data_IF_399136669185
#
_entry.id   IF_399136669185
#
_cell.length_a   1.000
_cell.length_b   1.000
_cell.length_c   1.000
_cell.angle_alpha   90.00
_cell.angle_beta   90.00
_cell.angle_gamma   90.00
#
_symmetry.space_group_name_H-M   'P 1'
#
loop_
_entity.id
_entity.type
_entity.pdbx_description
1 polymer ?
#
# COMPACT_ATOMS: atom_id res chain seq x y z
N UNK A 1 -17.42 -14.16 11.65
CA UNK A 1 -16.54 -12.90 10.84
C UNK A 1 -15.46 -12.54 11.30
N UNK A 2 -15.51 -12.57 13.15
CA UNK A 2 -14.21 -11.85 13.30
C UNK A 2 -12.77 -12.59 13.19
N UNK A 3 -12.64 -13.72 12.84
CA UNK A 3 -11.48 -14.31 12.25
C UNK A 3 -10.72 -13.53 11.02
N UNK A 4 -11.14 -13.31 10.30
CA UNK A 4 -10.94 -12.60 8.96
C UNK A 4 -10.42 -11.37 9.24
N UNK A 5 -10.78 -10.20 10.16
CA UNK A 5 -10.73 -9.08 10.35
C UNK A 5 -9.88 -9.37 11.21
N UNK A 6 -9.68 -9.93 12.47
CA UNK A 6 -8.03 -10.48 12.86
C UNK A 6 -6.86 -10.72 11.66
N UNK A 7 -7.13 -11.72 10.91
CA UNK A 7 -6.04 -12.32 10.16
C UNK A 7 -5.74 -11.40 9.19
N UNK A 8 -6.48 -10.26 8.70
CA UNK A 8 -6.15 -9.05 7.74
C UNK A 8 -5.25 -8.44 8.77
N UNK A 9 -5.60 -8.01 10.28
CA UNK A 9 -4.57 -7.14 10.84
C UNK A 9 -3.37 -7.75 10.96
N UNK A 10 -3.31 -9.05 11.13
CA UNK A 10 -2.11 -9.21 11.41
C UNK A 10 -1.14 -9.62 9.76
N UNK A 11 -1.64 -9.69 9.19
CA UNK A 11 -0.97 -9.78 8.01
C UNK A 11 -0.45 -7.88 7.69
N UNK A 12 -1.21 -7.46 7.68
CA UNK A 12 -1.32 -6.03 7.46
C UNK A 12 0.46 -5.53 8.77
N UNK A 13 0.12 -6.11 9.89
CA UNK A 13 1.42 -5.91 11.07
C UNK A 13 2.71 -6.89 10.22
N UNK A 14 2.81 -7.86 9.70
CA UNK A 14 3.75 -8.42 9.40
C UNK A 14 4.09 -7.56 8.10
N UNK A 15 3.46 -7.24 7.12
CA UNK A 15 3.98 -6.34 6.01
C UNK A 15 4.38 -5.04 6.52
N UNK A 16 3.59 -4.16 7.71
CA UNK A 16 4.44 -3.10 8.29
C UNK A 16 5.74 -3.23 8.62
N UNK A 17 6.26 -4.51 9.23
CA UNK A 17 7.43 -4.94 9.74
C UNK A 17 8.38 -5.13 8.67
N UNK A 18 8.19 -6.23 7.85
CA UNK A 18 8.76 -6.60 6.58
C UNK A 18 9.07 -5.07 5.64
N UNK A 19 8.27 -4.11 5.39
CA UNK A 19 8.48 -3.17 4.86
C UNK A 19 9.14 -1.99 5.45
N UNK A 20 8.88 -1.88 6.91
CA UNK A 20 10.20 -0.97 7.70
C UNK A 20 11.41 -1.66 7.64
N UNK A 21 11.73 -2.95 7.56
CA UNK A 21 12.97 -3.02 7.22
C UNK A 21 13.72 -3.14 6.14
N UNK A 22 13.38 -3.19 4.95
CA UNK A 22 13.50 -2.89 3.32
C UNK A 22 13.31 -1.11 3.35
N UNK A 23 12.41 -0.74 4.51
CA UNK A 23 12.80 1.31 3.98
C UNK A 23 14.01 1.82 4.45
N UNK A 24 15.01 0.72 5.13
CA UNK A 24 16.08 1.19 5.40
C UNK A 24 16.97 1.35 4.71
N UNK A 25 16.75 0.72 3.31
CA UNK A 25 17.62 0.70 2.09
C UNK A 25 17.08 1.33 1.22
N UNK A 26 17.58 2.57 0.67
CA UNK A 26 17.07 3.82 -0.06
C UNK A 26 16.95 2.77 -1.56
N UNK A 27 17.45 2.52 -2.38
CA UNK A 27 17.64 1.65 -3.42
C UNK A 27 16.30 0.54 -3.51
N UNK A 28 16.39 -0.19 -2.36
CA UNK A 28 15.21 -1.15 -2.53
C UNK A 28 14.19 -0.89 -2.26
N UNK A 29 14.09 0.39 -1.15
CA UNK A 29 12.86 1.27 -1.28
C UNK A 29 11.67 2.04 -2.11
N UNK A 30 12.82 2.68 -3.16
CA UNK A 30 12.71 3.12 -4.02
C UNK A 30 12.20 2.26 -5.38
N UNK A 31 12.72 1.06 -5.60
CA UNK A 31 12.56 0.17 -6.76
C UNK A 31 10.77 -0.36 -5.82
N UNK A 32 10.85 -0.52 -4.81
CA UNK A 32 9.30 -0.98 -4.24
C UNK A 32 7.85 -0.02 -4.56
N UNK A 33 8.76 0.86 -4.30
CA UNK A 33 7.66 2.50 -4.55
C UNK A 33 7.09 2.15 -5.93
N UNK A 34 8.32 2.17 -6.99
CA UNK A 34 7.89 2.71 -8.27
C UNK A 34 7.35 1.34 -9.02
N UNK A 35 7.36 0.07 -8.56
CA UNK A 35 6.60 -1.29 -8.89
C UNK A 35 5.49 -1.13 -8.24
N UNK A 36 4.86 -0.16 -7.02
CA UNK A 36 3.82 -0.79 -6.95
C UNK A 36 2.94 0.96 -7.46
N UNK A 37 3.36 1.60 -7.54
CA UNK A 37 3.24 3.06 -9.00
C UNK A 37 2.69 2.74 -10.15
N UNK A 38 3.68 1.08 -11.03
CA UNK A 38 3.39 0.79 -11.90
C UNK A 38 2.22 -0.18 -12.00
N UNK A 39 1.71 -0.83 -10.93
CA UNK A 39 0.75 -1.66 -10.55
C UNK A 39 -0.84 -0.93 -10.81
N UNK A 40 -0.81 0.13 -10.31
CA UNK A 40 -1.63 1.40 -9.65
C UNK A 40 -1.41 2.06 -11.43
N UNK A 41 -1.35 2.25 -12.24
CA UNK A 41 -1.12 3.19 -13.72
C UNK A 41 -1.82 2.01 -14.79
N UNK A 42 -1.51 0.76 -14.97
CA UNK A 42 -1.45 -0.22 -15.82
C UNK A 42 -3.05 -0.36 -15.59
N UNK A 43 -3.84 -0.08 -14.43
CA UNK A 43 -5.39 -0.26 -14.44
C UNK A 43 -6.01 0.83 -14.23
N UNK A 44 -5.63 2.36 -14.87
CA UNK A 44 -6.31 2.94 -14.83
C UNK A 44 -6.18 3.79 -16.66
N UNK A 45 -6.22 2.73 -17.18
CA UNK A 45 -6.42 3.11 -18.94
C UNK A 45 -7.43 2.79 -19.48
N UNK A 46 -8.22 2.60 -18.94
CA UNK A 46 -9.91 1.22 -19.13
C UNK A 46 -11.09 2.81 -19.39
N UNK A 47 -11.02 3.68 -18.78
CA UNK A 47 -12.49 4.50 -18.49
C UNK A 47 -12.17 6.35 -19.42
N UNK A 48 -13.73 5.68 -20.12
CA UNK A 48 -14.03 7.00 -21.05
C UNK A 48 -14.50 8.18 -20.01
N UNK A 49 -14.34 9.03 -20.71
CA UNK A 49 -15.05 10.42 -19.48
C UNK A 49 -16.79 10.76 -19.84
N UNK A 50 -17.32 9.69 -18.84
CA UNK A 50 -18.40 10.43 -18.70
C UNK A 50 -19.51 9.43 -18.14
N UNK A 51 -18.71 8.25 -17.02
CA UNK A 51 -19.35 7.07 -16.09
C UNK A 51 -19.80 7.86 -14.83
N UNK A 52 -20.80 7.21 -14.36
CA UNK A 52 -20.95 7.05 -12.94
C UNK A 52 -19.88 7.00 -12.13
N UNK A 53 -19.19 7.01 -10.65
CA UNK A 53 -17.67 6.21 -10.43
C UNK A 53 -18.79 4.43 -10.34
N UNK A 54 -18.26 3.58 -10.96
CA UNK A 54 -19.00 2.00 -11.04
C UNK A 54 -18.60 1.64 -9.49
N UNK A 55 -19.08 0.74 -8.88
CA UNK A 55 -18.27 0.04 -7.74
C UNK A 55 -16.42 -0.33 -8.06
N UNK A 56 -16.28 -0.81 -9.18
CA UNK A 56 -14.64 -0.90 -9.05
C UNK A 56 -14.03 0.20 -9.02
N UNK A 57 -14.28 1.20 -9.26
CA UNK A 57 -13.67 2.44 -8.75
C UNK A 57 -13.74 2.82 -7.34
N UNK A 58 -14.77 3.05 -6.89
CA UNK A 58 -14.82 2.74 -5.50
C UNK A 58 -13.90 1.64 -4.65
N UNK A 59 -13.52 0.27 -5.03
CA UNK A 59 -13.12 -0.90 -4.80
C UNK A 59 -11.35 -0.94 -5.16
N UNK A 60 -10.95 0.10 -6.20
CA UNK A 60 -9.68 0.83 -6.68
C UNK A 60 -9.24 1.39 -5.62
N UNK A 61 -9.82 2.38 -5.40
CA UNK A 61 -9.21 3.51 -4.12
C UNK A 61 -9.06 3.17 -3.41
N UNK A 62 -9.99 2.59 -2.93
CA UNK A 62 -9.81 1.88 -1.12
C UNK A 62 -8.73 0.67 -1.02
N UNK A 63 -8.69 0.17 -2.21
CA UNK A 63 -6.98 -0.85 -2.12
C UNK A 63 -6.05 0.18 -2.66
N UNK A 64 -5.86 1.10 -3.32
CA UNK A 64 -4.81 2.11 -3.45
C UNK A 64 -4.44 2.61 -2.37
N UNK A 65 -5.54 3.33 -1.36
CA UNK A 65 -5.31 3.87 -0.29
C UNK A 65 -5.44 3.21 1.33
N UNK A 66 -5.28 1.99 1.42
CA UNK A 66 -4.64 0.79 1.92
C UNK A 66 -3.05 0.62 1.25
N UNK A 67 -2.73 0.57 0.24
CA UNK A 67 -1.56 0.52 -0.18
C UNK A 67 -0.83 1.55 0.43
N UNK A 68 -1.21 2.88 0.26
CA UNK A 68 -0.58 3.81 0.62
C UNK A 68 -0.47 3.94 2.54
N UNK A 69 -1.59 3.78 3.00
CA UNK A 69 -1.57 3.19 4.32
C UNK A 69 -0.54 2.60 4.76
N UNK A 70 -0.32 1.28 4.51
CA UNK A 70 0.84 0.42 4.67
C UNK A 70 2.21 0.82 4.41
N UNK A 71 2.51 1.83 3.53
CA UNK A 71 3.66 2.40 3.07
C UNK A 71 4.23 3.51 3.96
N UNK A 72 3.39 4.45 4.40
CA UNK A 72 3.21 5.84 5.24
C UNK A 72 3.75 4.86 6.75
N UNK A 73 3.19 3.92 6.84
CA UNK A 73 3.13 3.28 8.30
C UNK A 73 4.55 2.50 8.43
N UNK A 74 4.96 2.08 7.27
CA UNK A 74 6.13 1.44 7.29
C UNK A 74 7.37 2.48 7.43
N UNK A 75 7.61 3.63 6.86
CA UNK A 75 8.49 4.98 6.61
C UNK A 75 8.37 5.34 7.85
N UNK A 76 7.39 5.48 8.78
CA UNK A 76 7.35 5.89 9.86
C UNK A 76 7.70 5.18 10.86
N UNK A 77 7.60 3.90 10.72
CA UNK A 77 8.27 2.84 11.66
C UNK A 77 9.77 2.63 11.77
N UNK A 78 10.03 2.75 10.21
CA UNK A 78 11.69 3.42 9.91
C UNK A 78 12.11 4.27 10.58
N UNK A 79 11.53 5.09 9.81
CA UNK A 79 12.52 6.23 10.72
C UNK A 79 12.33 6.53 12.29
N UNK A 80 11.55 6.28 12.93
CA UNK A 80 11.52 6.06 14.65
C UNK A 80 12.53 5.07 15.38
N UNK A 81 12.71 4.42 14.20
CA UNK A 81 13.82 3.16 14.82
C UNK A 81 15.18 3.46 14.17
N UNK A 82 15.35 4.68 13.70
CA UNK A 82 16.85 5.46 13.05
C UNK A 82 17.32 6.20 13.73
N UNK A 83 15.95 7.12 15.26
CA UNK A 83 16.37 8.27 15.87
C UNK A 83 16.74 7.48 17.41
N UNK A 84 17.12 6.31 17.52
CA UNK A 84 17.70 5.28 18.40
C UNK A 84 19.00 5.00 18.61
#
# INVERSE_FOLDING_TARGET
MQNVEFRLAAHREILVAVLSALARHDELWSEINRLLEEVEIVQDHEEDPGIVPSEAFARQNALTAEITSILEDATARAQAASEV
#
